data_IF_916378384825
#
_entry.id   IF_916378384825
#
_cell.length_a   1.000
_cell.length_b   1.000
_cell.length_c   1.000
_cell.angle_alpha   90.00
_cell.angle_beta   90.00
_cell.angle_gamma   90.00
#
_symmetry.space_group_name_H-M   'P 1'
#
loop_
_entity.id
_entity.type
_entity.pdbx_description
1 polymer ?
#
# COMPACT_ATOMS: atom_id res chain seq x y z
N UNK A 1 -32.18 16.65 8.87
CA UNK A 1 -30.60 16.09 10.03
C UNK A 1 -29.69 16.61 8.26
N UNK A 2 -29.31 17.22 8.84
CA UNK A 2 -28.04 17.33 7.65
C UNK A 2 -26.87 16.46 8.36
N UNK A 3 -26.49 15.73 7.27
CA UNK A 3 -25.35 14.62 7.52
C UNK A 3 -24.01 15.88 8.03
N UNK A 4 -23.31 16.16 8.38
CA UNK A 4 -22.33 16.83 9.12
C UNK A 4 -20.80 15.63 8.12
N UNK A 5 -20.64 16.59 6.79
CA UNK A 5 -19.96 15.90 6.16
C UNK A 5 -18.36 15.42 7.08
N UNK A 6 -18.39 14.61 7.33
CA UNK A 6 -17.35 14.29 8.06
C UNK A 6 -16.22 14.38 7.38
N UNK A 7 -15.06 15.16 7.65
CA UNK A 7 -14.10 15.94 7.13
C UNK A 7 -13.22 14.47 6.64
N UNK A 8 -12.72 14.11 5.63
CA UNK A 8 -11.82 12.76 5.21
C UNK A 8 -10.71 13.04 4.51
N UNK A 9 -9.41 14.19 6.05
CA UNK A 9 -8.51 14.87 5.88
C UNK A 9 -7.47 14.13 5.44
N UNK A 10 -7.33 12.94 5.84
CA UNK A 10 -6.60 11.59 5.27
C UNK A 10 -6.82 11.37 4.05
N UNK A 11 -8.11 10.55 4.08
CA UNK A 11 -8.51 10.53 2.77
C UNK A 11 -8.32 11.42 1.71
N UNK A 12 -8.39 12.70 1.76
CA UNK A 12 -8.52 13.62 0.78
C UNK A 12 -6.96 14.08 0.41
N UNK A 13 -5.76 13.95 1.49
CA UNK A 13 -4.18 14.06 1.53
C UNK A 13 -3.80 13.03 0.69
N UNK A 14 -4.15 11.78 0.93
CA UNK A 14 -3.68 10.12 0.57
C UNK A 14 -4.18 10.52 -0.99
N UNK A 15 -5.81 11.11 -1.68
CA UNK A 15 -5.90 10.69 -3.05
C UNK A 15 -4.90 11.88 -3.83
N UNK A 16 -4.95 12.97 -3.24
CA UNK A 16 -3.68 14.31 -4.12
C UNK A 16 -2.67 13.68 -3.79
N UNK A 17 -2.14 13.12 -2.80
CA UNK A 17 -0.88 12.21 -3.09
C UNK A 17 -0.49 11.43 -3.93
N UNK A 18 -1.72 9.93 -3.77
CA UNK A 18 -1.19 9.38 -5.21
C UNK A 18 -1.34 9.88 -6.56
N UNK A 19 -2.13 10.92 -6.49
CA UNK A 19 -2.82 11.36 -8.31
C UNK A 19 -1.31 12.19 -8.71
N UNK A 20 -0.22 12.44 -7.58
CA UNK A 20 0.73 13.15 -7.80
C UNK A 20 2.15 12.50 -8.05
N UNK A 21 2.04 11.06 -7.52
CA UNK A 21 2.57 9.96 -7.38
C UNK A 21 3.23 9.62 -8.84
N UNK A 22 2.19 9.43 -9.50
CA UNK A 22 1.90 8.15 -10.98
C UNK A 22 2.42 7.23 -10.67
N UNK A 23 1.32 6.41 -9.23
CA UNK A 23 1.46 4.99 -8.99
C UNK A 23 -0.08 4.48 -9.70
N UNK A 24 -0.66 5.42 -10.68
CA UNK A 24 -1.97 3.91 -11.14
C UNK A 24 -1.37 3.22 -11.89
N UNK A 25 -0.64 2.48 -12.72
CA UNK A 25 0.10 1.99 -13.42
C UNK A 25 0.02 0.74 -12.30
N UNK A 26 0.48 0.50 -11.07
CA UNK A 26 0.47 -0.56 -10.03
C UNK A 26 -0.64 -0.41 -8.96
N UNK A 27 -1.12 0.53 -8.64
CA UNK A 27 -2.34 0.25 -7.67
C UNK A 27 -3.30 1.03 -7.64
N UNK A 28 -5.09 1.00 -7.59
CA UNK A 28 -6.09 1.73 -7.35
C UNK A 28 -6.00 2.25 -5.99
N UNK A 29 -7.03 2.89 -5.85
CA UNK A 29 -7.60 3.44 -4.57
C UNK A 29 -8.45 3.91 -4.38
N UNK A 30 -9.49 3.52 -3.19
CA UNK A 30 -10.95 3.68 -3.06
C UNK A 30 -10.69 4.18 -1.76
N UNK A 31 -11.77 4.92 -1.51
CA UNK A 31 -12.11 5.90 -0.28
C UNK A 31 -13.15 4.77 0.50
N UNK A 32 -12.83 4.52 1.75
CA UNK A 32 -13.51 3.56 2.90
C UNK A 32 -14.81 4.23 2.53
N UNK A 33 -15.85 3.74 2.74
CA UNK A 33 -17.26 4.05 3.13
C UNK A 33 -17.17 4.16 4.74
N UNK A 34 -17.93 5.65 5.39
CA UNK A 34 -18.10 5.78 6.72
C UNK A 34 -16.71 5.62 7.32
N UNK A 35 -15.25 6.13 7.08
CA UNK A 35 -14.25 5.82 7.64
C UNK A 35 -13.13 7.15 6.38
N UNK A 36 -12.56 7.26 7.57
CA UNK A 36 -11.00 8.70 6.78
C UNK A 36 -10.22 7.04 6.49
N UNK A 37 -10.21 6.66 5.41
CA UNK A 37 -9.30 5.44 5.07
C UNK A 37 -9.36 5.01 3.79
N UNK A 38 -8.52 4.50 3.47
CA UNK A 38 -8.46 4.34 2.10
C UNK A 38 -7.89 3.03 1.86
N UNK A 39 -8.51 1.90 0.92
CA UNK A 39 -8.47 0.74 0.70
C UNK A 39 -7.80 0.60 -0.71
N UNK A 40 -6.04 0.06 -0.79
CA UNK A 40 -5.28 -0.03 -2.08
C UNK A 40 -5.33 -1.37 -2.89
N UNK A 41 -5.84 -1.30 -3.76
CA UNK A 41 -5.64 -2.30 -4.65
C UNK A 41 -4.38 -2.58 -5.13
N UNK A 42 -3.52 -3.62 -5.45
CA UNK A 42 -2.69 -3.33 -6.15
C UNK A 42 -2.96 -3.96 -7.71
N UNK A 43 -2.85 -3.73 -9.06
CA UNK A 43 -2.96 -3.73 -9.90
C UNK A 43 -2.02 -5.01 -10.61
N UNK A 44 -0.87 -5.68 -9.84
CA UNK A 44 -0.34 -6.72 -9.89
C UNK A 44 -0.77 -8.44 -8.95
N UNK A 45 -0.12 -9.50 -9.40
CA UNK A 45 0.02 -10.47 -8.40
C UNK A 45 -1.96 -10.73 -8.29
N UNK A 46 -2.86 -10.41 -9.13
CA UNK A 46 -3.61 -11.16 -9.47
C UNK A 46 -4.61 -10.65 -7.88
N UNK A 47 -4.71 -9.66 -7.39
CA UNK A 47 -5.26 -9.59 -5.80
C UNK A 47 -4.62 -10.00 -4.11
N UNK A 48 -3.35 -10.48 -4.87
CA UNK A 48 -2.44 -11.41 -3.73
C UNK A 48 -2.02 -10.19 -2.58
N UNK A 49 -1.97 -9.01 -2.89
CA UNK A 49 -1.52 -7.96 -2.66
C UNK A 49 -2.85 -6.90 -2.21
N UNK A 50 -3.03 -6.99 -1.25
CA UNK A 50 -4.09 -5.48 -0.61
C UNK A 50 -3.13 -4.98 0.42
N UNK A 51 -3.40 -3.77 0.39
CA UNK A 51 -3.33 -2.53 0.82
C UNK A 51 -4.51 -2.03 1.60
N UNK A 52 -4.37 -1.28 3.01
CA UNK A 52 -5.16 0.06 3.83
C UNK A 52 -3.94 0.94 4.22
N UNK A 53 -5.05 2.31 4.29
CA UNK A 53 -4.39 3.20 5.04
C UNK A 53 -5.21 3.87 5.28
N UNK A 54 -4.78 4.98 6.66
CA UNK A 54 -5.71 5.56 7.64
C UNK A 54 -4.72 6.26 8.18
N UNK A 55 -5.27 7.72 9.16
CA UNK A 55 -4.93 8.48 10.26
C UNK A 55 -3.40 8.05 10.55
N UNK A 56 -3.39 6.89 10.98
CA UNK A 56 -2.32 6.71 11.97
C UNK A 56 -1.44 5.15 11.75
N UNK A 57 -1.70 4.87 10.48
CA UNK A 57 -0.86 3.90 9.69
C UNK A 57 -1.49 3.22 8.29
N UNK A 58 -0.36 2.62 8.02
CA UNK A 58 -0.61 1.84 6.12
C UNK A 58 0.05 0.55 6.07
N UNK A 59 -0.99 0.19 6.18
CA UNK A 59 -0.61 -1.79 6.04
C UNK A 59 -0.60 -2.18 4.76
N UNK A 60 0.32 -3.20 3.96
CA UNK A 60 0.01 -3.85 2.57
C UNK A 60 0.04 -5.49 3.20
N UNK A 61 -0.69 -6.16 2.66
CA UNK A 61 -0.95 -7.67 3.06
C UNK A 61 -0.36 -8.04 2.16
N UNK A 62 0.06 -9.41 1.95
CA UNK A 62 0.11 -10.42 1.23
C UNK A 62 -1.26 -11.71 1.80
N UNK A 63 -2.22 -11.48 0.53
CA UNK A 63 -3.07 -12.56 0.84
C UNK A 63 -3.20 -13.89 -0.04
N UNK A 64 -3.65 -14.72 0.28
CA UNK A 64 -3.79 -16.42 -0.34
C UNK A 64 -5.30 -16.71 0.12
N UNK A 65 -5.98 -16.87 -1.04
CA UNK A 65 -7.18 -16.81 -0.78
C UNK A 65 -8.18 -15.88 0.02
N UNK A 66 -8.71 -15.78 1.43
CA UNK A 66 -9.20 -15.27 2.17
C UNK A 66 -8.40 -14.91 3.19
N UNK A 67 -7.15 -15.54 3.57
CA UNK A 67 -6.44 -15.59 4.68
C UNK A 67 -5.13 -14.25 4.63
N UNK A 68 -5.31 -13.53 5.05
CA UNK A 68 -3.88 -12.72 5.17
C UNK A 68 -2.31 -13.44 5.87
N UNK A 69 -1.70 -13.73 5.36
CA UNK A 69 -0.38 -14.48 5.61
C UNK A 69 1.07 -13.73 6.44
N UNK A 70 0.86 -12.33 5.58
CA UNK A 70 1.98 -11.34 6.17
C UNK A 70 1.95 -10.40 5.71
N UNK A 71 2.57 -9.67 6.73
CA UNK A 71 2.37 -8.07 6.57
C UNK A 71 3.69 -7.73 5.17
N UNK A 72 4.19 -6.90 3.95
CA UNK A 72 5.01 -6.74 3.41
C UNK A 72 5.28 -5.53 3.42
N UNK A 73 4.21 -4.73 3.97
CA UNK A 73 5.23 -3.37 4.63
C UNK A 73 4.05 -2.87 5.54
N UNK A 74 4.29 -2.44 6.84
CA UNK A 74 3.33 -1.88 7.59
C UNK A 74 3.99 -0.42 8.23
N UNK A 75 3.79 0.69 8.34
CA UNK A 75 3.93 1.60 8.70
C UNK A 75 2.99 2.16 9.81
N UNK A 76 3.42 2.85 11.05
CA UNK A 76 2.45 3.34 11.98
C UNK A 76 2.77 4.53 12.34
N UNK A 77 1.87 5.73 12.68
CA UNK A 77 1.99 6.94 12.91
C UNK A 77 1.42 7.42 13.84
N UNK A 78 2.05 7.67 15.34
CA UNK A 78 1.08 8.42 16.31
C UNK A 78 0.82 9.66 16.27
N UNK A 79 -0.33 10.52 16.05
CA UNK A 79 0.05 11.97 15.27
C UNK A 79 -0.01 12.96 16.99
N UNK A 80 0.47 13.46 17.31
CA UNK A 80 0.56 14.47 18.42
C UNK A 80 0.63 16.21 18.09
N UNK A 81 -0.55 16.82 18.36
CA UNK A 81 -0.29 18.50 18.12
C UNK A 81 -0.18 19.08 19.53
N UNK A 82 1.16 19.31 19.12
CA UNK A 82 1.90 20.98 20.24
C UNK A 82 1.59 21.81 19.48
N UNK A 83 0.70 23.01 20.35
CA UNK A 83 1.15 24.54 20.13
C UNK A 83 1.25 24.48 18.25
N UNK A 84 0.26 23.85 17.48
CA UNK A 84 0.21 24.23 16.23
C UNK A 84 1.34 23.50 15.61
N UNK A 85 2.28 22.38 15.94
CA UNK A 85 3.15 21.31 15.16
C UNK A 85 2.22 20.10 15.37
N UNK A 86 3.26 19.27 14.66
CA UNK A 86 2.53 17.75 14.58
C UNK A 86 3.50 17.04 14.68
N UNK A 87 3.62 16.09 15.57
CA UNK A 87 5.16 15.34 15.20
C UNK A 87 4.32 13.95 15.71
N UNK A 88 5.20 12.51 15.55
CA UNK A 88 5.02 10.95 15.72
C UNK A 88 5.56 10.92 17.18
N UNK A 89 4.77 10.22 18.21
CA UNK A 89 5.19 10.31 19.71
C UNK A 89 6.06 8.88 19.59
N UNK A 90 5.73 8.18 18.34
CA UNK A 90 6.69 6.90 18.34
C UNK A 90 8.22 7.52 17.83
N UNK A 91 8.40 8.07 17.14
CA UNK A 91 9.80 8.94 17.36
C UNK A 91 10.27 9.34 18.32
N UNK A 92 11.86 8.69 18.58
CA UNK A 92 12.74 8.54 19.51
C UNK A 92 12.60 9.85 19.88
N UNK A 93 12.78 11.04 21.22
CA UNK A 93 12.64 12.61 21.31
C UNK A 93 13.79 12.86 20.47
N UNK A 94 14.99 12.45 20.10
CA UNK A 94 16.25 13.43 19.84
C UNK A 94 16.03 13.14 18.05
N UNK A 95 15.42 12.86 17.56
CA UNK A 95 15.70 11.94 16.30
C UNK A 95 13.36 12.78 15.82
N UNK A 96 12.93 13.61 16.71
CA UNK A 96 11.59 13.77 16.10
C UNK A 96 11.39 15.17 15.42
N UNK A 97 11.05 15.39 14.26
CA UNK A 97 10.65 16.07 13.17
C UNK A 97 9.33 16.64 13.88
N UNK A 98 9.01 18.11 13.53
CA UNK A 98 8.38 19.22 13.85
C UNK A 98 7.52 19.57 11.99
N UNK A 99 6.30 19.37 12.50
CA UNK A 99 5.59 19.43 11.27
C UNK A 99 4.58 20.63 11.36
N UNK A 100 4.49 21.52 10.17
CA UNK A 100 3.42 22.62 10.38
C UNK A 100 2.22 22.12 10.30
N UNK A 101 1.68 20.71 9.60
CA UNK A 101 0.22 20.07 9.28
C UNK A 101 0.36 18.52 9.32
N UNK A 102 -0.74 18.19 9.89
CA UNK A 102 -0.54 16.61 10.00
C UNK A 102 -0.41 16.11 8.40
N UNK A 103 -0.65 16.72 7.64
CA UNK A 103 -0.55 15.99 6.17
C UNK A 103 1.02 15.90 5.92
N UNK A 104 1.40 17.08 6.41
CA UNK A 104 3.12 17.08 6.15
C UNK A 104 3.78 15.74 6.94
N UNK A 105 3.05 15.51 8.05
CA UNK A 105 3.34 14.43 8.88
C UNK A 105 3.35 13.21 8.02
N UNK A 106 2.18 12.95 7.44
CA UNK A 106 1.33 11.68 6.92
C UNK A 106 2.37 11.77 6.06
N UNK A 107 2.85 12.89 5.01
CA UNK A 107 3.51 12.10 3.92
C UNK A 107 5.01 11.75 4.31
N UNK A 108 5.76 12.02 5.47
CA UNK A 108 7.10 11.84 5.58
C UNK A 108 7.17 10.57 6.49
N UNK A 109 6.05 10.20 6.87
CA UNK A 109 5.88 9.08 8.21
C UNK A 109 5.24 7.50 7.38
N UNK A 110 4.20 8.26 6.40
CA UNK A 110 3.44 7.42 5.52
C UNK A 110 3.92 7.12 3.96
N UNK A 111 3.46 8.44 3.56
CA UNK A 111 3.32 8.33 1.53
C UNK A 111 4.49 8.04 1.35
N UNK A 112 5.63 9.09 1.78
CA UNK A 112 7.01 8.59 1.18
C UNK A 112 7.47 7.22 1.79
N UNK A 113 7.16 6.42 2.76
CA UNK A 113 7.64 5.26 2.68
C UNK A 113 7.11 4.31 1.99
N UNK A 114 5.82 4.64 1.96
CA UNK A 114 5.12 3.82 0.82
C UNK A 114 5.46 3.58 -0.39
N UNK A 115 5.75 4.76 -0.74
CA UNK A 115 6.17 4.93 -2.25
C UNK A 115 8.06 4.24 -2.21
N UNK A 116 8.52 4.36 -1.75
CA UNK A 116 9.66 4.48 -1.25
C UNK A 116 9.85 2.46 -1.42
N UNK A 117 9.14 2.00 -0.93
CA UNK A 117 8.77 0.48 -0.27
C UNK A 117 8.44 -0.05 -1.87
N UNK A 118 6.89 1.05 -2.38
CA UNK A 118 6.76 0.04 -4.05
C UNK A 118 8.10 0.65 -5.08
N UNK A 119 9.06 1.36 -5.19
CA UNK A 119 9.95 1.67 -6.33
C UNK A 119 10.98 1.02 -5.95
N UNK A 120 11.80 0.23 -4.78
CA UNK A 120 12.96 -0.55 -3.81
C UNK A 120 12.54 -1.94 -4.10
N UNK A 121 11.02 -2.52 -3.31
CA UNK A 121 11.07 -3.68 -3.29
C UNK A 121 9.83 -4.07 -4.15
N UNK A 122 8.35 -3.65 -4.35
CA UNK A 122 7.15 -4.04 -4.82
C UNK A 122 7.49 -3.68 -6.44
N UNK A 123 8.14 -3.02 -7.37
CA UNK A 123 8.77 -2.83 -8.73
C UNK A 123 9.22 -3.78 -9.22
N UNK A 124 10.92 -4.02 -8.52
CA UNK A 124 11.52 -4.44 -8.90
C UNK A 124 11.10 -6.26 -9.05
N UNK A 125 10.20 -6.71 -7.96
CA UNK A 125 9.95 -7.90 -7.72
C UNK A 125 9.10 -9.06 -9.21
N UNK A 126 9.48 -10.13 -8.83
CA UNK A 126 8.82 -10.85 -10.44
C UNK A 126 7.98 -11.63 -9.69
N UNK A 127 8.12 -12.35 -7.80
CA UNK A 127 7.25 -13.08 -7.81
C UNK A 127 6.82 -12.66 -6.53
N UNK A 128 5.97 -13.16 -5.80
CA UNK A 128 5.71 -13.39 -4.48
C UNK A 128 5.42 -14.67 -3.72
N UNK A 129 6.22 -14.85 -3.02
CA UNK A 129 6.11 -16.20 -2.20
C UNK A 129 5.74 -16.34 -1.04
N UNK A 130 4.57 -17.23 -0.99
CA UNK A 130 3.94 -17.80 0.27
C UNK A 130 4.90 -19.01 0.93
N UNK A 131 5.24 -19.24 2.41
CA UNK A 131 5.74 -19.49 3.01
C UNK A 131 4.80 -20.22 4.29
N UNK A 132 5.25 -21.63 4.95
CA UNK A 132 4.46 -22.05 5.69
C UNK A 132 5.14 -23.36 6.59
N UNK A 133 5.66 -23.03 8.02
CA UNK A 133 6.64 -24.00 8.38
C UNK A 133 5.73 -24.11 9.44
N UNK A 134 5.47 -25.11 10.15
CA UNK A 134 4.77 -25.41 12.04
C UNK A 134 4.12 -24.53 11.89
N UNK A 135 3.27 -24.21 11.24
CA UNK A 135 1.81 -23.71 11.60
C UNK A 135 1.79 -21.93 11.44
N UNK A 136 3.33 -21.58 11.35
CA UNK A 136 3.73 -19.85 11.08
C UNK A 136 4.00 -19.65 9.37
N UNK A 137 3.30 -18.46 9.14
CA UNK A 137 2.88 -18.10 7.81
C UNK A 137 3.82 -16.73 7.58
N UNK A 138 4.57 -16.72 6.39
CA UNK A 138 5.35 -15.35 5.44
C UNK A 138 4.57 -15.33 4.02
N UNK A 139 5.37 -14.39 3.71
CA UNK A 139 5.26 -13.70 2.30
C UNK A 139 6.64 -13.16 2.21
N UNK A 140 7.44 -13.05 0.68
CA UNK A 140 8.28 -12.41 0.09
C UNK A 140 8.09 -12.06 -1.37
N UNK A 141 8.56 -11.26 -1.07
CA UNK A 141 8.81 -10.47 -2.79
C UNK A 141 10.49 -10.98 -3.21
N UNK A 142 10.62 -11.22 -4.46
CA UNK A 142 11.37 -11.76 -5.41
C UNK A 142 11.73 -11.58 -6.50
N UNK A 143 13.10 -11.22 -6.86
CA UNK A 143 13.38 -10.56 -8.38
C UNK A 143 13.72 -11.95 -9.42
N UNK A 144 14.17 -13.18 -8.45
CA UNK A 144 14.69 -14.39 -9.24
C UNK A 144 13.27 -15.47 -8.33
N UNK A 145 12.97 -16.01 -8.83
CA UNK A 145 12.19 -17.49 -8.64
C UNK A 145 13.82 -18.21 -8.40
N UNK A 146 13.56 -18.17 -7.04
CA UNK A 146 14.49 -19.01 -6.43
C UNK A 146 14.14 -20.75 -6.86
N UNK A 147 15.04 -20.96 -7.63
CA UNK A 147 15.18 -22.69 -8.43
C UNK A 147 14.63 -23.51 -6.77
N UNK A 148 13.05 -23.29 -7.29
CA UNK A 148 11.84 -23.91 -5.82
C UNK A 148 12.94 -23.54 -4.59
N UNK A 149 12.53 -22.23 -4.22
CA UNK A 149 13.03 -22.48 -2.68
C UNK A 149 11.77 -23.59 -2.12
N UNK A 150 12.39 -24.50 -1.83
CA UNK A 150 11.80 -26.08 -1.42
C UNK A 150 11.13 -26.29 -0.70
N UNK A 151 10.81 -24.97 0.61
CA UNK A 151 10.18 -24.68 1.52
C UNK A 151 8.60 -23.76 0.95
N UNK A 152 8.60 -23.28 -0.16
CA UNK A 152 7.09 -22.46 -0.85
C UNK A 152 6.48 -22.76 -0.91
N UNK A 153 4.89 -22.70 -0.42
CA UNK A 153 3.85 -23.35 -0.31
C UNK A 153 3.00 -22.85 -1.37
N UNK A 154 2.99 -21.80 -2.11
CA UNK A 154 2.64 -20.93 -3.45
C UNK A 154 3.93 -20.02 -4.10
N UNK A 155 3.38 -19.83 -5.56
CA UNK A 155 4.43 -18.55 -6.05
C UNK A 155 3.58 -18.09 -6.62
N UNK A 156 3.36 -16.72 -6.83
CA UNK A 156 2.29 -15.95 -8.00
C UNK A 156 3.50 -15.20 -8.44
N UNK A 157 2.95 -15.14 -9.34
CA UNK A 157 3.83 -14.30 -10.62
C UNK A 157 3.34 -12.73 -10.52
N UNK A 158 3.99 -11.77 -10.66
CA UNK A 158 3.64 -10.11 -9.96
C UNK A 158 3.84 -9.67 -11.53
N UNK A 159 3.44 -10.52 -12.51
CA UNK A 159 3.26 -9.16 -13.83
C UNK A 159 2.13 -8.26 -13.85
N UNK A 160 2.47 -7.02 -14.73
CA UNK A 160 1.54 -6.32 -15.09
C UNK A 160 0.31 -6.86 -15.99
N UNK A 161 -0.39 -6.97 -15.26
CA UNK A 161 -2.26 -6.82 -16.17
C UNK A 161 -1.58 -6.41 -17.55
N UNK A 162 -1.54 -7.27 -18.19
CA UNK A 162 -1.58 -6.99 -19.76
C UNK A 162 -2.97 -6.30 -20.40
N UNK A 163 -2.04 -4.68 -20.40
CA UNK A 163 -3.05 -4.04 -21.03
C UNK A 163 -3.84 -4.26 -21.84
N UNK A 164 -5.22 -4.44 -22.08
CA UNK A 164 -6.21 -4.81 -22.81
C UNK A 164 -6.01 -3.53 -24.01
N UNK A 165 -4.59 -3.79 -25.10
CA UNK A 165 -5.31 -3.39 -26.68
C UNK A 165 -6.09 -3.77 -27.01
N UNK A 166 -7.52 -2.65 -26.81
CA UNK A 166 -8.58 -3.24 -27.92
C UNK A 166 -8.06 -3.31 -28.90
N UNK A 167 -7.82 -4.41 -30.00
CA UNK A 167 -8.28 -4.21 -31.29
C UNK A 167 -9.92 -3.51 -31.59
N UNK A 168 -9.55 -2.72 -31.98
CA UNK A 168 -10.46 -1.98 -33.19
C UNK A 168 -10.62 -2.57 -34.62
N UNK A 169 -11.04 -3.77 -34.25
CA UNK A 169 -10.78 -4.19 -35.69
C UNK A 169 -11.80 -4.20 -36.50
N UNK A 170 -11.38 -3.42 -37.63
CA UNK A 170 -12.38 -3.19 -39.02
C UNK A 170 -13.77 -3.95 -39.25
N UNK A 171 -14.48 -2.43 -39.56
CA UNK A 171 -15.52 -2.96 -40.57
C UNK A 171 -15.52 -2.36 -42.04
N UNK A 172 -14.66 -2.76 -43.18
CA UNK A 172 -15.19 -2.68 -44.63
C UNK A 172 -16.37 -3.36 -44.31
N UNK A 173 -17.25 -3.39 -45.70
CA UNK A 173 -16.52 -3.15 -46.87
C UNK A 173 -16.76 -1.39 -47.52
#
# INVERSE_FOLDING_TARGET
MAHAQQQRLFTEAFASWFAAAGLHDIMAVEPCVGRDAVEINFLIGGGAIRGYAHPVGISVSAVLGDECWDFLFDEDVVPVNDRAKWFCSFCEPNDRRLFLSIEALWIDHLFDPLRRWIDEQLRPATTLEFHRVEGATWARLTTEPTEASATATSVIALDAMPTEASPIGGAGP
#
